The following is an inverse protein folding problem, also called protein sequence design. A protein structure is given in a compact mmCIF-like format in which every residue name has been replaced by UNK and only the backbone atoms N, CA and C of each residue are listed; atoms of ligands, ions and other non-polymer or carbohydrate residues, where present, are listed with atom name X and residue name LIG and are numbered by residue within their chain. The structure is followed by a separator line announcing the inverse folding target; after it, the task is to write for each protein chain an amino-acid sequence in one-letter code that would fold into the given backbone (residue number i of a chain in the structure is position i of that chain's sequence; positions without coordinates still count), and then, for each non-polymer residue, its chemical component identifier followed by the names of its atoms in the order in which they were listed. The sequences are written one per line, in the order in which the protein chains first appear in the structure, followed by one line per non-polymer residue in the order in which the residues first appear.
data_IF_201743905164
#
_entry.id   IF_201743905164
#
_cell.length_a   1.000
_cell.length_b   1.000
_cell.length_c   1.000
_cell.angle_alpha   90.00
_cell.angle_beta   90.00
_cell.angle_gamma   90.00
#
_symmetry.space_group_name_H-M   'P 1'
#
loop_
_entity.id
_entity.type
_entity.pdbx_description
1 polymer ?
#
# COMPACT_ATOMS: atom_id res chain seq x y z
N UNK A 1 -10.22 13.86 -13.82
CA UNK A 1 -9.86 12.90 -14.14
C UNK A 1 -10.78 11.81 -14.24
N UNK A 2 -10.28 10.77 -15.56
CA UNK A 2 -11.50 9.87 -15.52
C UNK A 2 -10.09 8.94 -14.62
N UNK A 3 -11.13 8.09 -13.71
CA UNK A 3 -10.21 6.82 -13.34
C UNK A 3 -9.46 5.99 -14.16
N UNK A 4 -10.21 5.71 -15.36
CA UNK A 4 -9.60 4.89 -16.25
C UNK A 4 -8.30 5.60 -17.19
N UNK A 5 -8.36 6.63 -16.98
CA UNK A 5 -7.05 7.48 -17.50
C UNK A 5 -5.63 7.31 -16.39
N UNK A 6 -6.59 7.54 -14.81
CA UNK A 6 -5.15 7.40 -14.08
C UNK A 6 -4.74 5.95 -14.24
N UNK A 7 -5.79 5.17 -14.00
CA UNK A 7 -4.96 3.77 -13.62
C UNK A 7 -4.13 3.46 -15.10
N UNK A 8 -4.67 3.77 -15.82
CA UNK A 8 -3.60 3.58 -17.72
C UNK A 8 -2.13 4.61 -16.47
N UNK A 9 -1.91 5.66 -17.21
CA UNK A 9 -1.12 6.56 -16.90
C UNK A 9 -0.02 5.86 -15.49
N UNK A 10 -0.87 4.82 -14.48
CA UNK A 10 0.26 4.40 -13.52
C UNK A 10 0.40 2.68 -13.65
N UNK A 11 -0.27 1.98 -14.69
CA UNK A 11 0.25 0.80 -15.60
C UNK A 11 1.60 0.96 -16.14
N UNK A 12 1.61 2.48 -17.14
CA UNK A 12 2.40 2.53 -18.23
C UNK A 12 3.66 2.74 -17.29
N UNK A 13 3.43 3.55 -16.07
CA UNK A 13 4.71 4.35 -15.57
C UNK A 13 5.37 3.14 -14.65
N UNK A 14 4.58 1.73 -14.11
CA UNK A 14 4.84 0.39 -13.46
C UNK A 14 5.90 0.16 -14.55
N UNK A 15 5.46 -0.05 -16.15
CA UNK A 15 6.59 -0.92 -17.08
C UNK A 15 7.65 0.03 -17.38
N UNK A 16 7.71 1.47 -17.31
CA UNK A 16 8.94 2.28 -17.72
C UNK A 16 9.52 2.29 -16.69
N UNK A 17 9.28 2.05 -15.17
CA UNK A 17 10.01 2.60 -14.36
C UNK A 17 10.72 1.11 -12.95
N UNK A 18 9.02 0.93 -13.00
CA UNK A 18 9.86 -0.47 -11.76
C UNK A 18 10.05 -1.76 -12.67
N UNK A 19 9.41 -2.52 -13.59
CA UNK A 19 9.33 -3.70 -14.33
C UNK A 19 10.96 -3.10 -15.68
N UNK A 20 11.07 -2.05 -16.21
CA UNK A 20 12.18 -1.29 -17.11
C UNK A 20 12.63 -0.61 -16.41
N UNK A 21 13.43 0.38 -17.17
CA UNK A 21 14.61 1.48 -17.01
C UNK A 21 15.04 1.23 -15.67
N UNK A 22 15.18 1.83 -14.75
CA UNK A 22 15.58 2.07 -13.51
C UNK A 22 15.27 0.81 -12.17
N UNK A 23 14.36 -0.10 -13.13
CA UNK A 23 14.20 -1.45 -12.65
C UNK A 23 13.64 -1.59 -11.54
N UNK A 24 13.05 -0.80 -10.21
CA UNK A 24 12.91 -0.69 -9.08
C UNK A 24 12.04 -2.65 -8.31
N UNK A 25 11.59 -2.97 -8.81
CA UNK A 25 10.96 -4.39 -8.45
C UNK A 25 10.30 -4.41 -7.09
N UNK A 26 9.61 -2.52 -7.38
CA UNK A 26 8.62 -2.56 -6.28
C UNK A 26 7.11 -3.26 -6.38
N UNK A 27 6.92 -3.85 -7.48
CA UNK A 27 5.68 -4.10 -7.79
C UNK A 27 5.83 -5.94 -8.62
N UNK A 28 5.04 -6.08 -7.29
CA UNK A 28 5.00 -8.38 -7.66
C UNK A 28 4.05 -8.41 -8.89
N UNK A 29 2.93 -8.04 -8.33
CA UNK A 29 1.70 -8.56 -9.32
C UNK A 29 0.72 -7.21 -9.45
N UNK A 30 0.11 -7.06 -10.48
CA UNK A 30 -0.85 -6.23 -11.17
C UNK A 30 -2.33 -6.87 -10.84
N UNK A 31 -3.08 -6.06 -10.73
CA UNK A 31 -4.61 -6.51 -10.75
C UNK A 31 -5.47 -6.62 -11.95
N UNK A 32 -5.50 -7.96 -12.58
CA UNK A 32 -5.62 -7.88 -14.13
C UNK A 32 -7.01 -6.79 -14.63
N UNK A 33 -8.18 -7.41 -13.16
CA UNK A 33 -9.12 -5.89 -13.58
C UNK A 33 -9.10 -4.62 -12.96
N UNK A 34 -7.62 -4.55 -12.82
CA UNK A 34 -7.88 -2.77 -12.54
C UNK A 34 -8.25 -1.65 -13.45
N UNK A 35 -8.36 -1.94 -14.91
CA UNK A 35 -8.99 -1.32 -15.85
C UNK A 35 -10.49 -1.68 -16.05
N UNK A 36 -10.86 -2.31 -15.70
CA UNK A 36 -12.54 -3.00 -16.17
C UNK A 36 -13.15 -2.20 -14.95
N UNK A 37 -12.58 -2.35 -13.70
CA UNK A 37 -12.79 -1.46 -11.98
C UNK A 37 -12.75 0.13 -12.54
N UNK A 38 -11.53 0.83 -13.05
CA UNK A 38 -11.67 2.01 -13.20
C UNK A 38 -12.70 2.41 -14.09
N UNK A 39 -13.27 1.76 -15.11
CA UNK A 39 -13.83 1.91 -16.10
C UNK A 39 -15.25 2.46 -15.25
N UNK A 40 -15.84 1.51 -14.19
CA UNK A 40 -16.83 0.84 -13.42
C UNK A 40 -17.11 1.93 -12.83
N UNK A 41 -16.11 3.08 -12.59
CA UNK A 41 -16.13 3.95 -11.34
C UNK A 41 -16.05 4.93 -12.18
N UNK A 42 -15.75 5.12 -13.47
CA UNK A 42 -16.24 6.62 -14.54
C UNK A 42 -17.51 6.23 -14.51
N UNK A 43 -18.20 5.59 -14.97
CA UNK A 43 -19.70 5.24 -15.57
C UNK A 43 -20.42 5.30 -14.29
N UNK A 44 -20.09 4.80 -13.01
CA UNK A 44 -21.10 5.58 -11.63
C UNK A 44 -21.24 7.28 -11.60
N UNK A 45 -19.95 7.24 -12.13
CA UNK A 45 -19.72 9.04 -12.35
C UNK A 45 -20.62 10.24 -12.71
N UNK A 46 -20.44 9.21 -13.64
CA UNK A 46 -21.09 9.78 -14.95
C UNK A 46 -22.72 9.53 -14.59
N UNK A 47 -22.97 8.82 -13.84
CA UNK A 47 -24.69 8.50 -13.69
C UNK A 47 -24.60 8.82 -12.62
N UNK A 48 -24.05 10.23 -11.57
CA UNK A 48 -24.12 10.89 -10.46
C UNK A 48 -24.20 9.74 -9.67
N UNK A 49 -23.50 9.08 -9.48
CA UNK A 49 -23.60 8.41 -8.28
C UNK A 49 -22.35 8.82 -7.11
N UNK A 50 -22.62 9.47 -5.90
CA UNK A 50 -21.99 9.97 -5.04
C UNK A 50 -21.07 8.53 -4.47
N UNK A 51 -19.58 8.22 -4.48
CA UNK A 51 -19.07 7.53 -4.36
C UNK A 51 -17.97 8.42 -3.18
N UNK A 52 -17.70 7.40 -2.57
CA UNK A 52 -16.76 7.78 -1.21
C UNK A 52 -15.39 9.05 -1.59
N UNK A 53 -14.03 9.27 -0.77
CA UNK A 53 -13.32 10.22 -0.80
C UNK A 53 -12.43 9.48 -1.21
N UNK A 54 -11.91 8.47 -2.11
CA UNK A 54 -11.05 7.39 -2.51
C UNK A 54 -11.77 6.83 -3.94
N UNK A 55 -12.94 7.34 -4.31
CA UNK A 55 -13.30 7.53 -5.77
C UNK A 55 -12.96 7.20 -7.16
N UNK A 56 -12.43 6.16 -7.40
CA UNK A 56 -11.36 5.89 -8.56
C UNK A 56 -9.93 6.19 -8.25
N UNK A 57 -9.18 6.08 -7.00
CA UNK A 57 -8.24 6.17 -6.32
C UNK A 57 -6.98 5.13 -6.86
N UNK A 58 -6.02 4.93 -7.48
CA UNK A 58 -5.59 3.44 -7.61
C UNK A 58 -4.78 3.19 -6.61
N UNK A 59 -4.29 2.29 -5.65
CA UNK A 59 -3.81 1.96 -4.67
C UNK A 59 -2.94 1.00 -4.54
N UNK A 60 -1.81 0.52 -4.17
CA UNK A 60 -1.04 -0.93 -4.36
C UNK A 60 -1.15 -1.13 -2.66
N UNK A 61 -0.80 -2.82 -2.39
CA UNK A 61 -0.89 -3.37 -0.54
C UNK A 61 0.44 -4.35 -0.91
N UNK A 62 0.90 -4.43 0.13
CA UNK A 62 2.29 -5.30 0.36
C UNK A 62 1.48 -6.50 0.60
N UNK A 63 2.19 -7.21 -0.25
CA UNK A 63 1.83 -8.71 -0.80
C UNK A 63 1.94 -9.78 0.43
N UNK A 64 1.71 -9.46 2.11
CA UNK A 64 0.91 -9.58 2.89
C UNK A 64 -0.32 -9.93 3.39
N UNK A 65 -0.81 -9.03 2.19
CA UNK A 65 -2.62 -8.01 2.72
C UNK A 65 -2.95 -9.11 1.80
N UNK A 66 -4.03 -9.83 2.37
CA UNK A 66 -4.82 -10.53 1.00
C UNK A 66 -5.91 -9.30 0.06
N UNK A 67 -6.23 -9.67 -0.69
CA UNK A 67 -7.08 -9.10 -1.72
C UNK A 67 -8.09 -10.06 -2.82
N UNK A 68 -8.84 -9.86 -2.86
CA UNK A 68 -10.20 -10.16 -4.26
C UNK A 68 -9.46 -9.86 -5.26
N UNK A 69 -9.42 -10.48 -6.22
CA UNK A 69 -9.01 -10.88 -7.41
C UNK A 69 -7.81 -11.87 -7.69
N UNK A 70 -7.35 -11.73 -9.32
CA UNK A 70 -6.64 -13.00 -9.69
C UNK A 70 -4.86 -12.72 -8.76
N UNK A 71 -4.86 -12.36 -7.68
CA UNK A 71 -3.41 -11.69 -6.99
C UNK A 71 -3.10 -12.64 -5.79
N UNK A 72 -2.16 -13.78 -6.11
CA UNK A 72 -1.91 -14.06 -4.68
C UNK A 72 -1.31 -13.40 -3.33
N UNK A 73 -1.52 -13.40 -2.48
CA UNK A 73 -0.39 -13.53 -1.36
C UNK A 73 0.43 -13.87 -0.62
N UNK A 74 1.68 -13.84 -0.72
CA UNK A 74 2.75 -14.90 -1.14
C UNK A 74 3.67 -14.36 0.15
N UNK A 75 3.44 -13.23 0.69
CA UNK A 75 4.49 -12.69 1.34
C UNK A 75 6.18 -12.79 0.82
N UNK A 76 6.06 -12.63 -0.72
CA UNK A 76 7.58 -12.68 -1.40
C UNK A 76 7.71 -14.15 -1.36
N UNK A 77 7.34 -15.47 -0.64
CA UNK A 77 7.47 -16.89 -0.60
C UNK A 77 7.49 -17.97 -1.69
N UNK A 78 8.06 -18.63 -2.42
CA UNK A 78 7.84 -19.10 -3.78
C UNK A 78 6.69 -20.34 -2.70
N UNK A 79 6.88 -21.18 -1.84
CA UNK A 79 5.73 -21.88 -0.71
C UNK A 79 4.20 -21.31 -1.10
N UNK A 80 3.88 -19.44 -1.38
CA UNK A 80 2.58 -19.05 -1.49
C UNK A 80 2.77 -18.58 -2.94
N UNK A 81 3.06 -18.70 -3.36
CA UNK A 81 3.38 -17.83 -5.08
C UNK A 81 2.01 -18.03 -5.36
N UNK A 82 1.20 -18.97 -5.64
CA UNK A 82 -0.14 -19.42 -5.91
C UNK A 82 -0.90 -19.56 -5.21
N UNK A 83 -1.19 -18.94 -4.27
CA UNK A 83 -1.92 -18.73 -2.64
C UNK A 83 -2.94 -17.56 -3.06
N UNK A 84 -4.12 -17.85 -3.87
CA UNK A 84 -5.46 -17.06 -4.50
C UNK A 84 -6.30 -17.26 -3.29
N UNK A 85 -6.85 -16.27 -2.21
CA UNK A 85 -8.19 -16.92 -1.17
C UNK A 85 -9.10 -16.46 -1.72
N UNK A 86 -9.14 -15.34 -2.70
CA UNK A 86 -10.37 -14.78 -3.25
C UNK A 86 -11.29 -14.07 -2.32
N UNK A 87 -10.39 -13.22 -1.07
CA UNK A 87 -11.08 -12.90 0.07
C UNK A 87 -10.44 -11.46 0.02
N UNK A 88 -10.75 -10.23 0.55
CA UNK A 88 -10.39 -9.09 1.11
C UNK A 88 -10.12 -8.89 2.46
N UNK A 89 -8.98 -8.77 3.50
CA UNK A 89 -8.82 -8.12 4.61
C UNK A 89 -9.39 -6.92 4.86
N UNK A 90 -10.11 -6.56 5.73
CA UNK A 90 -11.23 -5.67 5.93
C UNK A 90 -11.30 -4.32 5.87
N UNK A 91 -9.87 -4.42 5.74
CA UNK A 91 -8.80 -2.90 5.60
C UNK A 91 -9.15 -2.65 3.98
N UNK A 92 -9.20 -4.03 3.07
CA UNK A 92 -9.47 -3.43 1.56
C UNK A 92 -10.39 -3.57 1.70
N UNK A 93 -11.39 -4.28 2.24
CA UNK A 93 -13.10 -3.54 2.34
C UNK A 93 -13.35 -2.54 2.20
N UNK A 94 -13.07 -1.98 3.29
CA UNK A 94 -13.28 -0.22 3.54
C UNK A 94 -12.33 0.76 2.14
N UNK A 95 -11.50 0.28 1.88
CA UNK A 95 -10.46 0.77 0.55
C UNK A 95 -11.40 0.72 -0.07
N UNK A 96 -12.02 -0.34 -0.42
CA UNK A 96 -13.03 0.14 -1.90
C UNK A 96 -14.33 0.19 -1.57
N UNK A 97 -15.03 -0.16 -0.42
CA UNK A 97 -16.22 0.94 -0.17
C UNK A 97 -15.82 2.18 -0.04
N UNK A 98 -14.80 2.84 0.27
CA UNK A 98 -14.64 4.33 -0.08
C UNK A 98 -14.32 4.87 -1.57
N UNK A 99 -14.26 3.95 -2.65
CA UNK A 99 -14.10 3.80 -3.85
C UNK A 99 -13.03 3.49 -4.22
N UNK A 100 -11.67 3.09 -3.86
CA UNK A 100 -9.92 2.78 -4.03
C UNK A 100 -10.27 1.62 -4.69
N UNK A 101 -9.17 1.92 -6.26
CA UNK A 101 -9.34 0.75 -6.90
C UNK A 101 -7.65 -0.03 -6.54
N UNK A 102 -7.80 -1.51 -6.36
CA UNK A 102 -6.42 -2.43 -5.96
C UNK A 102 -5.76 -2.37 -7.10
N UNK A 103 -4.63 -1.59 -7.37
CA UNK A 103 -3.76 -1.92 -8.53
C UNK A 103 -2.95 -3.06 -8.66
N UNK A 104 -2.64 -3.84 -7.47
CA UNK A 104 -1.69 -4.63 -7.53
C UNK A 104 -1.18 -4.82 -5.82
N UNK A 105 0.30 -5.63 -6.57
CA UNK A 105 0.69 -6.00 -5.05
C UNK A 105 2.06 -5.33 -4.74
N UNK A 106 2.58 -5.15 -3.92
CA UNK A 106 3.79 -4.61 -3.73
C UNK A 106 4.65 -5.28 -3.23
N UNK A 107 6.08 -5.86 -3.96
CA UNK A 107 7.19 -6.56 -3.12
C UNK A 107 7.73 -5.83 -1.63
N UNK A 108 7.99 -7.10 -0.89
CA UNK A 108 8.99 -6.78 0.24
C UNK A 108 10.02 -7.66 0.96
N UNK A 109 10.56 -7.41 2.15
CA UNK A 109 11.00 -8.27 2.60
C UNK A 109 10.35 -9.12 2.82
N UNK A 110 11.27 -10.69 2.31
CA UNK A 110 10.58 -11.85 2.46
C UNK A 110 9.80 -12.12 4.07
N UNK A 111 8.55 -12.40 4.10
CA UNK A 111 8.68 -12.95 5.57
C UNK A 111 8.21 -11.87 6.59
N UNK A 112 8.66 -10.31 5.97
CA UNK A 112 8.54 -9.26 6.86
C UNK A 112 9.83 -9.30 7.55
N UNK A 113 10.74 -10.04 6.77
CA UNK A 113 12.20 -9.99 7.52
C UNK A 113 12.07 -11.12 8.59
N UNK A 114 10.74 -11.41 8.81
CA UNK A 114 10.74 -12.23 10.56
C UNK A 114 11.62 -13.55 10.13
N UNK A 115 12.26 -14.27 9.68
CA UNK A 115 12.30 -15.50 9.33
C UNK A 115 14.12 -15.80 9.55
N UNK A 116 15.22 -14.26 9.59
CA UNK A 116 15.99 -14.46 9.69
C UNK A 116 16.95 -13.20 10.77
N UNK A 117 17.84 -13.42 11.29
CA UNK A 117 18.30 -11.89 11.82
C UNK A 117 19.52 -11.82 10.74
N UNK A 118 19.58 -11.87 9.93
CA UNK A 118 20.38 -11.60 8.36
C UNK A 118 19.93 -10.93 7.49
N UNK A 119 18.16 -11.29 7.20
CA UNK A 119 17.26 -10.64 6.06
C UNK A 119 17.51 -9.30 5.78
N UNK A 120 17.98 -9.78 4.29
CA UNK A 120 18.15 -7.86 3.81
C UNK A 120 16.82 -7.70 3.03
N UNK A 121 16.50 -6.70 3.56
CA UNK A 121 15.43 -5.65 3.29
C UNK A 121 15.17 -5.66 1.55
N UNK A 122 14.01 -5.52 1.47
CA UNK A 122 13.58 -5.60 0.10
C UNK A 122 13.45 -6.73 -0.54
N UNK A 123 14.54 -7.52 -0.64
CA UNK A 123 14.63 -9.01 -1.10
C UNK A 123 13.32 -9.87 -0.63
N UNK A 124 12.85 -10.51 -2.15
CA UNK A 124 11.84 -11.96 -1.95
C UNK A 124 12.23 -12.77 -2.98
N UNK A 125 11.79 -14.31 -2.92
CA UNK A 125 12.03 -14.80 -3.39
C UNK A 125 11.63 -14.87 -4.87
N UNK A 126 10.43 -14.29 -4.63
CA UNK A 126 9.57 -13.55 -6.15
C UNK A 126 9.64 -12.55 -6.75
N UNK A 127 10.01 -11.29 -6.11
CA UNK A 127 10.00 -10.20 -6.73
C UNK A 127 12.16 -9.75 -6.74
N UNK A 128 13.28 -10.48 -6.44
CA UNK A 128 14.17 -9.93 -6.40
C UNK A 128 14.44 -9.26 -5.40
N UNK A 129 15.53 -8.09 -5.41
CA UNK A 129 15.89 -6.73 -4.59
C UNK A 129 14.71 -5.60 -4.95
N UNK A 130 14.17 -4.91 -4.49
CA UNK A 130 13.70 -3.62 -4.31
C UNK A 130 14.98 -2.53 -4.26
N UNK A 131 14.98 -1.78 -5.08
CA UNK A 131 15.75 -0.42 -5.38
C UNK A 131 15.24 0.56 -4.42
N UNK A 132 15.91 1.34 -3.75
CA UNK A 132 15.37 3.06 -3.70
C UNK A 132 15.91 3.61 -4.80
N UNK A 133 13.98 4.26 -5.25
CA UNK A 133 14.00 5.25 -6.30
C UNK A 133 14.93 6.52 -6.18
N UNK A 134 15.19 7.02 -4.90
CA UNK A 134 16.59 7.87 -5.26
C UNK A 134 17.68 7.82 -5.10
N UNK A 135 18.43 5.99 -4.92
CA UNK A 135 19.34 6.16 -5.23
C UNK A 135 19.69 4.17 -5.35
N UNK A 136 19.80 4.09 -6.43
CA UNK A 136 19.22 3.03 -7.09
C UNK A 136 20.69 1.69 -6.40
N UNK A 137 21.26 2.01 -6.21
CA UNK A 137 22.39 1.16 -5.53
C UNK A 137 22.25 1.11 -3.65
N UNK A 138 21.32 1.54 -3.37
CA UNK A 138 21.08 1.68 -1.87
C UNK A 138 19.78 0.84 -1.89
N UNK A 139 19.83 0.57 -0.29
CA UNK A 139 18.65 -0.43 0.22
C UNK A 139 17.70 0.10 0.60
N UNK A 140 15.94 -0.07 0.41
CA UNK A 140 14.92 0.86 0.35
C UNK A 140 14.18 0.79 1.98
N UNK A 141 15.41 0.38 2.92
CA UNK A 141 14.58 -0.71 3.76
C UNK A 141 13.83 -1.04 3.20
N UNK A 142 13.24 -1.67 4.57
CA UNK A 142 11.58 -2.55 4.56
C UNK A 142 11.36 -2.70 6.28
N UNK A 143 10.28 -3.63 6.45
CA UNK A 143 9.67 -4.98 4.99
C UNK A 143 9.11 -4.63 4.04
N UNK A 144 8.20 -3.20 4.73
CA UNK A 144 7.46 -3.00 3.50
C UNK A 144 8.02 -1.93 2.05
N UNK A 145 9.09 -2.47 1.90
CA UNK A 145 10.21 -2.04 0.38
C UNK A 145 9.67 -1.32 -0.38
N UNK A 146 9.01 -2.40 -1.19
CA UNK A 146 8.24 -1.93 -2.46
C UNK A 146 7.09 -1.13 -2.38
N UNK A 147 6.37 -1.16 -1.02
CA UNK A 147 5.48 -0.03 -0.98
C UNK A 147 6.06 1.23 -0.68
N UNK A 148 7.10 1.09 -0.15
CA UNK A 148 8.04 2.50 -0.27
C UNK A 148 8.36 2.76 -1.28
N UNK A 149 8.74 2.41 -1.87
CA UNK A 149 9.39 2.69 -3.25
C UNK A 149 8.03 3.17 -4.37
N UNK A 150 7.10 2.45 -4.55
CA UNK A 150 6.45 2.58 -5.37
C UNK A 150 5.33 3.82 -4.87
N UNK A 151 5.55 4.08 -3.65
CA UNK A 151 5.19 5.54 -3.26
C UNK A 151 5.51 6.76 -4.15
N UNK A 152 6.70 6.49 -3.22
CA UNK A 152 7.78 7.47 -3.81
C UNK A 152 8.08 7.94 -5.27
N UNK A 153 8.29 6.56 -6.14
CA UNK A 153 8.30 6.52 -7.57
C UNK A 153 6.92 7.16 -8.19
N UNK A 154 5.79 7.49 -7.61
CA UNK A 154 4.08 7.60 -7.98
C UNK A 154 4.21 6.33 -9.12
N UNK A 155 4.25 5.05 -8.93
CA UNK A 155 3.29 4.07 -9.27
C UNK A 155 2.02 3.76 -8.75
N UNK A 156 1.78 4.28 -7.76
CA UNK A 156 0.07 4.60 -7.58
C UNK A 156 0.00 5.76 -6.40
N UNK A 157 -1.18 6.06 -6.20
CA UNK A 157 -1.27 7.23 -5.33
C UNK A 157 -1.24 7.26 -4.13
N UNK A 158 -1.68 5.79 -3.76
CA UNK A 158 -1.25 5.51 -2.39
C UNK A 158 -0.71 4.23 -2.20
N UNK A 159 -0.09 3.62 -0.99
CA UNK A 159 0.10 2.31 -0.64
C UNK A 159 -0.08 1.71 0.58
N UNK A 160 -0.08 0.58 0.88
CA UNK A 160 -0.17 0.27 2.07
C UNK A 160 0.96 -0.52 2.52
N UNK A 161 1.54 -0.66 3.60
CA UNK A 161 1.96 -1.06 4.57
C UNK A 161 1.60 -2.17 5.72
N UNK A 162 2.53 -2.81 6.03
CA UNK A 162 2.59 -3.78 7.66
C UNK A 162 3.89 -3.14 8.20
N UNK A 163 3.36 -3.07 9.41
CA UNK A 163 4.64 -2.85 10.49
C UNK A 163 4.28 -3.84 11.84
N UNK A 164 5.56 -4.69 12.33
CA UNK A 164 5.49 -4.69 13.56
C UNK A 164 6.90 -4.21 14.43
N UNK A 165 7.81 -3.97 13.65
CA UNK A 165 8.62 -2.95 14.45
C UNK A 165 9.17 -2.14 13.35
N UNK A 166 9.04 -1.00 12.91
CA UNK A 166 10.03 -0.18 11.83
C UNK A 166 9.37 -0.50 10.13
N UNK A 167 9.12 -1.55 9.94
CA UNK A 167 8.75 -1.84 8.28
C UNK A 167 7.44 -1.10 7.65
N UNK A 168 6.78 -0.26 8.17
CA UNK A 168 6.39 1.18 7.51
C UNK A 168 7.34 2.65 7.80
N UNK A 169 7.93 2.46 8.87
CA UNK A 169 8.52 3.74 9.54
C UNK A 169 10.07 4.06 8.73
N UNK A 170 10.47 2.87 8.81
CA UNK A 170 11.93 2.67 8.24
C UNK A 170 11.97 2.63 6.51
N UNK A 171 10.88 1.78 5.88
CA UNK A 171 11.12 2.69 4.84
C UNK A 171 10.83 3.91 4.28
N UNK A 172 9.51 3.84 4.76
CA UNK A 172 9.04 5.44 4.42
C UNK A 172 10.25 6.40 4.72
N UNK A 173 10.74 6.63 5.31
CA UNK A 173 12.27 7.93 6.12
C UNK A 173 12.99 7.41 4.92
N UNK A 174 13.36 6.25 4.32
CA UNK A 174 14.77 6.10 3.36
C UNK A 174 14.35 6.31 1.95
N UNK A 175 12.88 6.33 2.18
CA UNK A 175 12.36 6.68 -0.05
C UNK A 175 11.57 8.08 0.52
N UNK A 176 11.67 8.65 1.59
CA UNK A 176 11.21 10.43 1.85
C UNK A 176 9.74 10.47 0.95
N UNK A 177 9.00 9.50 1.85
CA UNK A 177 7.39 9.76 2.17
C UNK A 177 7.16 9.51 3.13
N UNK A 178 5.55 9.84 3.60
CA UNK A 178 4.64 9.98 4.66
C UNK A 178 4.03 8.54 4.69
N UNK A 179 4.95 7.53 6.04
CA UNK A 179 4.37 6.30 6.79
C UNK A 179 3.93 7.01 7.91
N UNK A 180 2.63 5.65 8.07
CA UNK A 180 1.80 6.17 9.45
C UNK A 180 1.70 4.76 9.76
N UNK A 181 2.54 4.36 11.03
CA UNK A 181 2.30 3.07 11.94
C UNK A 181 0.71 3.65 12.73
N UNK A 182 -0.27 3.00 12.78
CA UNK A 182 -1.34 3.44 13.56
C UNK A 182 -1.33 2.68 14.59
N UNK A 183 -1.90 3.05 15.89
CA UNK A 183 -2.14 1.85 17.37
C UNK A 183 -2.68 1.03 16.38
N UNK A 184 -2.00 -0.51 17.58
CA UNK A 184 -2.92 -1.79 17.07
C UNK A 184 -3.99 -1.91 17.84
N UNK A 185 -4.81 -2.64 16.72
CA UNK A 185 -6.14 -2.34 16.76
C UNK A 185 -7.12 -1.40 15.90
N UNK A 186 -6.46 -0.53 15.54
CA UNK A 186 -6.87 0.44 14.81
C UNK A 186 -7.40 0.25 13.47
N UNK A 187 -6.51 -0.59 13.05
CA UNK A 187 -6.77 -1.33 11.62
C UNK A 187 -6.73 -2.77 11.82
N UNK A 188 -8.06 -3.70 11.00
CA UNK A 188 -8.11 -4.50 11.78
C UNK A 188 -7.16 -5.31 10.46
N UNK A 189 -6.95 -6.67 11.57
CA UNK A 189 -5.50 -7.35 11.11
C UNK A 189 -5.68 -8.53 10.39
N UNK A 190 -7.12 -8.86 10.83
CA UNK A 190 -7.63 -10.16 9.44
C UNK A 190 -7.34 -10.37 8.01
N UNK A 191 -7.08 -11.74 7.45
CA UNK A 191 -6.64 -12.08 6.57
C UNK A 191 -5.11 -11.03 6.02
N UNK A 192 -4.13 -10.89 6.80
CA UNK A 192 -2.72 -10.23 6.74
C UNK A 192 -2.12 -11.95 7.44
N UNK A 193 -1.04 -11.49 6.69
CA UNK A 193 -0.04 -12.68 7.15
C UNK A 193 0.88 -12.17 8.22
N UNK A 194 0.50 -12.51 9.51
CA UNK A 194 1.33 -11.98 10.83
C UNK A 194 2.63 -12.64 11.01
N UNK A 195 2.74 -11.75 11.94
CA UNK A 195 4.18 -11.59 13.09
C UNK A 195 3.99 -11.64 14.42
N UNK A 196 3.08 -10.99 14.85
CA UNK A 196 3.28 -10.79 16.14
C UNK A 196 1.62 -9.96 16.25
N UNK A 197 0.77 -11.08 17.18
CA UNK A 197 -0.56 -10.69 17.54
C UNK A 197 -0.92 -9.10 18.34
N UNK A 198 0.42 -9.10 18.82
CA UNK A 198 0.29 -7.57 20.01
C UNK A 198 0.69 -6.19 19.15
N UNK A 199 1.65 -6.56 17.94
CA UNK A 199 2.47 -5.42 17.50
C UNK A 199 2.16 -5.03 16.31
N UNK A 200 1.60 -5.97 15.30
CA UNK A 200 1.40 -6.07 13.79
C UNK A 200 0.19 -4.93 13.87
N UNK A 201 -0.06 -3.82 12.62
CA UNK A 201 -0.89 -3.35 12.22
C UNK A 201 -0.09 -2.85 10.48
N UNK A 202 -1.45 -2.83 9.86
CA UNK A 202 -1.26 -2.21 8.77
C UNK A 202 -1.44 -0.62 8.56
N UNK A 203 -0.60 -0.64 7.67
CA UNK A 203 -0.68 1.67 7.72
C UNK A 203 -0.56 2.26 6.33
N UNK A 204 -0.89 3.18 6.36
CA UNK A 204 -0.70 4.10 4.89
C UNK A 204 0.48 4.47 4.46
N UNK A 205 1.21 4.50 3.61
CA UNK A 205 2.32 5.37 2.93
C UNK A 205 1.82 6.07 1.72
N UNK A 206 2.10 7.61 1.78
CA UNK A 206 1.88 8.17 1.03
C UNK A 206 2.89 9.30 0.66
N UNK A 207 2.63 10.48 -0.62
CA UNK A 207 3.66 11.28 -0.73
C UNK A 207 3.00 12.54 0.33
N UNK A 208 1.93 12.33 0.66
CA UNK A 208 1.21 13.31 1.86
C UNK A 208 0.68 13.19 3.11
N UNK A 209 0.56 14.32 4.33
CA UNK A 209 -0.28 14.03 5.34
C UNK A 209 -1.55 13.60 4.88
N UNK A 210 -2.06 14.55 3.96
CA UNK A 210 -3.70 14.46 3.95
C UNK A 210 -3.94 12.86 3.44
N UNK A 211 -3.28 12.68 2.36
CA UNK A 211 -3.26 11.38 2.14
C UNK A 211 -3.36 10.40 2.48
N UNK A 212 -2.34 10.14 3.66
CA UNK A 212 -2.16 9.13 5.05
C UNK A 212 -3.57 9.37 5.41
N UNK A 213 -3.99 10.57 5.63
CA UNK A 213 -5.18 10.47 6.64
C UNK A 213 -6.48 10.01 6.13
N UNK A 214 -6.48 10.39 4.36
CA UNK A 214 -7.65 9.54 4.04
C UNK A 214 -7.71 8.28 3.88
N UNK A 215 -6.50 8.02 3.58
CA UNK A 215 -6.27 6.49 3.12
C UNK A 215 -6.71 5.31 4.92
N UNK A 216 -6.15 6.08 6.01
CA UNK A 216 -6.40 5.60 7.38
C UNK A 216 -7.63 5.51 7.71
N UNK A 217 -8.58 6.82 7.10
CA UNK A 217 -10.01 7.37 7.37
C UNK A 217 -10.57 5.77 6.72
N UNK A 218 -10.24 5.71 5.53
CA UNK A 218 -10.92 4.47 4.89
C UNK A 218 -10.59 3.15 4.94
N UNK A 219 -9.35 2.65 5.75
CA UNK A 219 -8.70 1.54 6.97
C UNK A 219 -9.42 1.10 7.74
N UNK A 220 -9.40 2.14 8.83
CA UNK A 220 -9.79 2.06 10.15
C UNK A 220 -11.18 1.64 10.40
N UNK A 221 -11.57 1.02 10.89
CA UNK A 221 -12.67 0.05 11.93
C UNK A 221 -12.68 -0.26 13.20
N UNK A 222 -11.40 -0.40 13.55
CA UNK A 222 -11.15 -0.51 15.21
C UNK A 222 -12.03 0.88 16.13
N UNK A 223 -12.03 0.42 17.68
CA UNK A 223 -11.96 1.39 18.51
C UNK A 223 -11.31 2.50 17.91
N UNK A 224 -12.13 3.76 17.96
CA UNK A 224 -10.94 5.17 17.50
C UNK A 224 -11.42 5.40 16.38
N UNK A 225 -11.50 4.70 15.34
CA UNK A 225 -11.81 4.93 13.88
C UNK A 225 -12.40 6.67 14.07
N UNK A 226 -11.92 7.18 13.52
CA UNK A 226 -12.85 8.53 12.76
C UNK A 226 -12.45 8.91 11.66
N UNK A 227 -12.78 10.27 11.05
CA UNK A 227 -12.19 11.08 9.82
C UNK A 227 -10.95 11.47 10.54
N UNK A 228 -9.97 10.94 10.05
CA UNK A 228 -8.85 11.52 10.14
C UNK A 228 -8.11 12.69 9.56
N UNK A 229 -8.95 12.93 8.59
CA UNK A 229 -8.59 14.17 7.80
C UNK A 229 -9.40 15.93 8.64
N UNK A 230 -10.51 15.10 9.13
CA UNK A 230 -11.01 16.95 9.81
C UNK A 230 -10.42 17.80 10.50
N UNK A 231 -9.04 16.92 11.26
CA UNK A 231 -8.10 17.60 12.06
C UNK A 231 -7.28 18.21 11.11
N UNK A 232 -6.80 18.07 10.04
CA UNK A 232 -5.91 18.63 9.20
C UNK A 232 -6.00 20.04 9.25
N UNK A 233 -4.61 20.53 9.61
CA UNK A 233 -4.76 22.54 9.57
C UNK A 233 -3.27 22.39 9.71
N UNK A 234 -2.30 23.62 8.68
CA UNK A 234 -1.28 23.78 8.72
C UNK A 234 -0.92 24.46 10.15
N UNK A 235 -1.70 25.38 10.80
CA UNK A 235 -1.37 26.12 12.09
C UNK A 235 -1.68 25.31 13.51
N UNK A 236 -2.02 23.56 13.37
CA UNK A 236 -2.58 22.77 13.92
C UNK A 236 -1.65 22.64 15.46
N UNK A 237 -0.13 22.98 14.84
CA UNK A 237 0.95 22.86 16.38
C UNK A 237 1.11 24.17 16.99
N UNK A 238 0.96 24.89 16.65
CA UNK A 238 1.15 26.48 16.98
C UNK A 238 0.28 26.77 17.97
N UNK A 239 1.63 26.58 19.53
CA UNK A 239 1.32 26.97 20.78
C UNK A 239 0.62 25.09 21.53
N UNK A 240 0.73 24.30 20.43
CA UNK A 240 0.61 22.94 20.91
C UNK A 240 2.14 22.58 22.02
N UNK A 241 1.62 21.88 22.84
CA UNK A 241 2.63 21.25 23.81
C UNK A 241 2.79 20.04 23.04
N UNK A 242 4.15 19.36 22.39
CA UNK A 242 4.20 18.21 22.41
C UNK A 242 5.02 17.50 23.23
#
# INVERSE_FOLDING_TARGET
FKAHTLVTAYLDRIEQIDRSGPTLQSVLALNPDALARAQARDDRRADGEAIGPLHGVPILLKDNIEARGNMATSAGALALRDNVTGRDSPLVEGLRAAGAIILGKTNLSQWANYRSNSSMSGWSALGGQVRNPHMLDRNPCGSSSGSAAAAAASLAAGTVGTETNGSIICPSNANGIVGFKPTVGLVPQQYIIPISSTQDTAGPMTKTVRGAAMMLTAMASGPGAADYTAGLDTNALQGARI
#
